data_IF_320754725388
#
_entry.id   IF_320754725388
#
_cell.length_a   1.000
_cell.length_b   1.000
_cell.length_c   1.000
_cell.angle_alpha   90.00
_cell.angle_beta   90.00
_cell.angle_gamma   90.00
#
_symmetry.space_group_name_H-M   'P 1'
#
loop_
_entity.id
_entity.type
_entity.pdbx_description
1 polymer ?
#
# COMPACT_ATOMS: atom_id res chain seq x y z
N UNK A 1 -8.11 32.47 10.55
CA UNK A 1 -6.52 32.39 11.35
C UNK A 1 -5.43 31.76 10.42
N UNK A 2 -4.39 32.62 10.13
CA UNK A 2 -3.78 32.49 8.87
C UNK A 2 -2.37 31.38 9.68
N UNK A 3 -1.85 30.73 8.93
CA UNK A 3 -0.51 30.00 9.52
C UNK A 3 0.67 30.49 10.19
N UNK A 4 0.57 31.70 10.33
CA UNK A 4 1.29 32.74 10.85
C UNK A 4 0.50 32.96 12.00
N UNK A 5 -0.48 33.28 12.58
CA UNK A 5 -1.13 32.92 13.62
C UNK A 5 -0.85 31.97 14.43
N UNK A 6 -1.24 30.48 14.00
CA UNK A 6 -0.65 29.90 14.49
C UNK A 6 0.57 29.51 14.68
N UNK A 7 1.46 29.59 14.15
CA UNK A 7 2.87 29.55 14.21
C UNK A 7 3.34 30.29 15.33
N UNK A 8 2.77 31.92 15.54
CA UNK A 8 3.08 32.94 16.91
C UNK A 8 2.24 32.19 18.15
N UNK A 9 1.26 31.68 18.03
CA UNK A 9 0.78 30.57 19.55
C UNK A 9 1.45 29.79 19.68
N UNK A 10 1.91 28.90 18.87
CA UNK A 10 2.59 27.92 18.82
C UNK A 10 4.08 28.14 19.52
N UNK A 11 4.78 28.83 19.05
CA UNK A 11 6.08 29.51 19.37
C UNK A 11 5.76 30.91 20.92
N UNK A 12 4.98 30.96 21.23
CA UNK A 12 4.50 31.74 22.32
C UNK A 12 5.31 33.30 22.40
N UNK A 13 4.66 33.42 21.52
CA UNK A 13 5.02 35.28 20.59
C UNK A 13 6.03 35.59 19.79
N UNK A 14 7.01 34.16 19.71
CA UNK A 14 8.12 34.07 18.77
C UNK A 14 7.84 33.03 17.47
N UNK A 15 8.45 33.65 16.02
CA UNK A 15 8.25 32.94 15.04
C UNK A 15 9.94 32.26 15.04
N UNK A 16 10.11 31.16 15.12
CA UNK A 16 11.03 30.13 15.10
C UNK A 16 11.20 29.24 14.13
N UNK A 17 11.90 29.30 13.27
CA UNK A 17 12.26 28.14 11.99
C UNK A 17 11.78 26.96 12.69
N UNK A 18 12.04 26.39 13.73
CA UNK A 18 11.94 24.65 14.17
C UNK A 18 10.42 24.79 14.34
N UNK A 19 9.84 25.33 15.76
CA UNK A 19 8.45 25.28 15.87
C UNK A 19 7.46 25.57 14.75
N UNK A 20 7.82 26.38 13.69
CA UNK A 20 6.53 26.29 12.20
C UNK A 20 7.15 24.82 11.71
N UNK A 21 8.26 24.37 11.72
CA UNK A 21 8.93 23.00 11.00
C UNK A 21 7.67 21.99 11.63
N UNK A 22 7.92 22.11 13.07
CA UNK A 22 7.03 21.21 14.20
C UNK A 22 6.00 21.01 13.95
N UNK A 23 5.03 22.30 13.72
CA UNK A 23 3.40 22.61 13.23
C UNK A 23 3.51 21.85 12.14
N UNK A 24 3.82 22.31 11.07
CA UNK A 24 3.69 21.87 9.85
C UNK A 24 3.76 20.14 10.06
N UNK A 25 4.87 19.52 10.75
CA UNK A 25 5.11 18.16 10.48
C UNK A 25 3.63 17.36 11.59
N UNK A 26 3.10 18.07 12.51
CA UNK A 26 2.09 17.22 13.45
C UNK A 26 0.88 17.90 12.80
N UNK A 27 0.99 18.41 11.90
CA UNK A 27 -0.42 18.45 10.97
C UNK A 27 -0.43 17.06 10.00
N UNK A 28 0.45 16.84 9.80
CA UNK A 28 0.20 15.03 8.69
C UNK A 28 0.39 14.52 9.72
N UNK A 29 0.87 14.14 10.90
CA UNK A 29 1.11 13.37 11.59
C UNK A 29 -0.67 13.15 12.03
N UNK A 30 -1.09 13.87 12.61
CA UNK A 30 -2.90 13.42 12.90
C UNK A 30 -4.04 12.32 12.11
N UNK A 31 -3.33 12.69 10.36
CA UNK A 31 -4.17 11.96 9.93
C UNK A 31 -3.86 10.40 9.48
N UNK A 32 -2.36 10.26 10.56
CA UNK A 32 -1.80 8.51 9.98
C UNK A 32 -3.07 7.65 10.82
N UNK A 33 -3.66 8.05 11.74
CA UNK A 33 -4.68 6.79 12.37
C UNK A 33 -5.73 6.31 11.32
N UNK A 34 -6.70 7.40 10.64
CA UNK A 34 -7.46 7.49 9.77
C UNK A 34 -6.78 6.69 8.63
N UNK A 35 -5.49 7.49 8.05
CA UNK A 35 -4.84 6.31 6.89
C UNK A 35 -4.77 5.35 6.97
N UNK A 36 -4.40 4.41 8.06
CA UNK A 36 -4.13 3.15 8.65
C UNK A 36 -5.65 2.45 8.62
N UNK A 37 -6.17 2.93 9.03
CA UNK A 37 -7.82 2.64 8.85
C UNK A 37 -8.28 2.53 7.72
N UNK A 38 -7.96 3.02 6.74
CA UNK A 38 -8.36 3.53 5.35
C UNK A 38 -7.82 1.82 4.51
N UNK A 39 -6.36 2.17 4.67
CA UNK A 39 -5.57 0.66 4.80
C UNK A 39 -5.91 -0.47 4.76
N UNK A 40 -6.55 -0.26 6.39
CA UNK A 40 -7.05 -1.74 6.59
C UNK A 40 -8.33 -1.93 6.34
N UNK A 41 -9.48 -1.62 5.96
CA UNK A 41 -10.41 -1.64 5.17
C UNK A 41 -9.90 -2.40 3.49
N UNK A 42 -9.13 -1.67 2.97
CA UNK A 42 -8.54 -1.39 1.47
C UNK A 42 -9.12 -0.60 0.58
N UNK A 43 -10.01 0.72 1.92
CA UNK A 43 -10.59 1.90 1.12
C UNK A 43 -9.16 2.27 0.20
N UNK A 44 -8.86 1.80 -1.10
CA UNK A 44 -8.36 2.69 -1.99
C UNK A 44 -7.84 4.08 -2.09
N UNK A 45 -9.39 4.20 -2.71
CA UNK A 45 -9.45 5.83 -3.34
C UNK A 45 -9.26 6.56 -2.30
N UNK A 46 -10.04 6.55 -0.99
CA UNK A 46 -10.29 7.26 -0.05
C UNK A 46 -8.69 7.35 0.66
N UNK A 47 -7.71 6.27 0.84
CA UNK A 47 -6.34 6.51 1.14
C UNK A 47 -5.73 7.44 -0.04
N UNK A 48 -5.85 7.33 -1.00
CA UNK A 48 -5.03 8.14 -2.04
C UNK A 48 -5.40 9.46 -1.77
N UNK A 49 -7.01 10.36 -1.88
CA UNK A 49 -7.46 11.42 -1.47
C UNK A 49 -7.00 11.80 -0.49
N UNK A 50 -6.78 11.23 0.81
CA UNK A 50 -6.21 11.59 2.44
C UNK A 50 -4.53 12.12 1.67
N UNK A 51 -3.88 11.06 0.51
CA UNK A 51 -2.62 11.84 0.43
C UNK A 51 -2.43 12.87 -0.22
N UNK A 52 -3.35 12.69 -1.27
CA UNK A 52 -3.80 14.39 -2.16
C UNK A 52 -3.95 15.40 -1.13
N UNK A 53 -4.96 15.25 -0.11
CA UNK A 53 -5.04 16.21 0.95
C UNK A 53 -3.74 16.70 1.50
N UNK A 54 -2.87 16.04 2.14
CA UNK A 54 -1.63 15.96 2.87
C UNK A 54 -0.78 16.62 2.10
N UNK A 55 -0.46 16.31 0.73
CA UNK A 55 0.44 16.98 -0.02
C UNK A 55 0.29 18.34 -0.07
N UNK A 56 -1.20 19.10 -0.19
CA UNK A 56 -1.28 20.05 -0.45
C UNK A 56 -0.37 21.04 0.82
N UNK A 57 -0.37 20.51 1.65
CA UNK A 57 0.52 20.91 3.27
C UNK A 57 2.28 20.83 2.85
N UNK A 58 2.45 20.53 1.69
CA UNK A 58 3.84 20.25 1.58
C UNK A 58 4.69 19.15 2.87
N UNK A 59 3.98 18.15 3.11
CA UNK A 59 4.31 17.05 4.16
C UNK A 59 5.75 16.82 3.86
N UNK A 60 6.44 16.63 5.24
CA UNK A 60 7.59 15.65 5.04
C UNK A 60 7.27 13.90 5.31
N UNK A 61 7.40 13.51 4.26
CA UNK A 61 7.29 12.06 4.04
C UNK A 61 7.69 11.02 4.66
N UNK A 62 8.91 11.42 5.23
CA UNK A 62 9.51 10.44 6.04
C UNK A 62 8.81 11.18 7.43
N UNK A 63 8.76 11.49 7.81
CA UNK A 63 7.89 12.04 9.21
C UNK A 63 6.41 11.21 9.34
N UNK A 64 5.90 10.99 8.21
CA UNK A 64 4.70 10.73 8.00
C UNK A 64 5.02 9.19 8.12
N UNK A 65 5.88 8.73 7.12
CA UNK A 65 6.48 7.07 7.77
C UNK A 65 6.86 6.82 8.95
N UNK A 66 7.68 7.94 9.90
CA UNK A 66 7.96 7.40 10.87
C UNK A 66 6.44 7.44 12.04
N UNK A 67 5.77 8.51 11.73
CA UNK A 67 4.73 8.48 12.17
C UNK A 67 3.93 6.84 12.16
N UNK A 68 3.94 6.81 11.14
CA UNK A 68 2.89 5.39 10.62
C UNK A 68 3.38 3.88 11.39
N UNK A 69 4.98 3.75 11.55
CA UNK A 69 6.19 3.25 12.43
C UNK A 69 5.37 2.90 13.84
N UNK A 70 5.35 4.39 14.39
CA UNK A 70 5.13 4.03 15.76
C UNK A 70 3.73 4.03 15.76
N UNK A 71 3.06 4.05 15.21
CA UNK A 71 1.15 4.07 15.38
C UNK A 71 1.08 2.45 15.21
N UNK A 72 1.66 1.99 14.11
CA UNK A 72 1.67 0.51 14.41
C UNK A 72 2.76 -0.46 15.38
N UNK A 73 3.48 0.07 15.81
CA UNK A 73 4.08 -0.75 16.99
C UNK A 73 3.50 -0.39 18.25
N UNK A 74 2.55 1.08 18.63
CA UNK A 74 1.60 1.27 19.58
C UNK A 74 0.49 0.20 19.50
N UNK A 75 0.21 0.08 18.30
CA UNK A 75 -1.35 -1.21 17.52
C UNK A 75 -0.99 -2.38 18.16
N UNK A 76 0.28 -2.79 18.17
CA UNK A 76 0.71 -4.10 18.00
C UNK A 76 1.11 -4.55 19.56
N UNK A 77 1.63 -3.24 20.31
CA UNK A 77 1.54 -3.25 21.99
C UNK A 77 0.33 -3.89 22.54
N UNK A 78 -1.18 -2.53 21.52
CA UNK A 78 -2.44 -2.99 22.61
C UNK A 78 -2.61 -4.32 22.29
N UNK A 79 -2.47 -4.96 21.64
CA UNK A 79 -2.58 -6.40 20.96
C UNK A 79 -2.28 -7.32 21.80
N UNK A 80 -1.39 -7.32 22.55
CA UNK A 80 -1.04 -7.63 22.96
C UNK A 80 -1.00 -7.55 25.02
N UNK A 81 -0.29 -6.58 24.94
CA UNK A 81 -0.81 -5.71 26.07
C UNK A 81 -1.31 -4.11 26.77
N UNK A 82 -2.81 -4.53 26.87
CA UNK A 82 -3.41 -2.89 26.73
C UNK A 82 -2.90 -1.76 27.77
N UNK A 83 -2.31 -2.47 28.92
CA UNK A 83 -1.23 -1.51 29.90
C UNK A 83 -0.06 -0.97 29.05
N UNK A 84 0.46 -1.26 28.22
CA UNK A 84 1.71 -0.73 27.57
C UNK A 84 1.25 0.42 26.75
N UNK A 85 -0.05 0.93 26.46
CA UNK A 85 -0.17 2.36 25.86
C UNK A 85 -0.69 2.92 26.91
N UNK A 86 -0.70 3.08 28.37
CA UNK A 86 -1.31 4.02 29.42
C UNK A 86 -0.40 5.57 29.34
N UNK A 87 0.55 5.23 28.65
CA UNK A 87 1.69 7.15 28.45
C UNK A 87 1.25 7.91 27.55
N UNK A 88 0.32 7.16 26.82
CA UNK A 88 -0.62 7.89 25.66
C UNK A 88 -1.74 8.44 26.02
N UNK A 89 -1.83 9.77 25.27
CA UNK A 89 -3.13 10.50 25.51
C UNK A 89 -4.29 10.02 25.50
N UNK A 90 -5.32 10.60 26.00
CA UNK A 90 -6.70 9.83 25.74
C UNK A 90 -6.90 9.59 24.20
N UNK A 91 -6.81 10.59 23.75
CA UNK A 91 -7.05 10.25 22.19
C UNK A 91 -6.25 9.82 21.02
N UNK A 92 -4.77 9.48 21.60
CA UNK A 92 -3.79 8.69 20.87
C UNK A 92 -4.02 7.26 21.26
N UNK A 93 -4.44 6.90 22.64
CA UNK A 93 -5.04 5.18 23.39
C UNK A 93 -6.31 5.00 22.34
N UNK A 94 -7.32 6.09 22.16
CA UNK A 94 -8.71 5.62 21.44
C UNK A 94 -8.41 5.18 20.31
N UNK A 95 -7.31 5.78 19.26
CA UNK A 95 -7.12 5.74 17.95
C UNK A 95 -6.13 4.03 17.74
N UNK A 96 -4.96 4.10 18.75
CA UNK A 96 -4.49 2.78 18.82
C UNK A 96 -5.28 1.55 18.78
N UNK A 97 -6.20 1.91 20.21
CA UNK A 97 -7.29 0.50 20.27
C UNK A 97 -7.98 0.24 19.32
N UNK A 98 -8.64 1.69 18.58
CA UNK A 98 -9.49 1.31 17.22
C UNK A 98 -8.80 0.74 15.66
N UNK A 99 -7.76 0.80 16.11
CA UNK A 99 -6.66 0.07 14.56
C UNK A 99 -6.99 -1.28 15.50
N UNK A 100 -5.89 -1.25 16.43
CA UNK A 100 -6.06 -3.02 17.03
C UNK A 100 -7.42 -3.76 17.15
N UNK A 101 -8.38 -3.52 16.97
CA UNK A 101 -9.40 -4.21 16.98
C UNK A 101 -9.62 -4.16 15.50
N UNK A 102 -9.43 -3.60 14.50
CA UNK A 102 -9.74 -3.47 13.09
C UNK A 102 -8.44 -4.44 12.24
N UNK A 103 -7.18 -4.03 12.71
CA UNK A 103 -6.23 -5.01 12.35
C UNK A 103 -5.96 -5.90 12.48
N UNK A 104 -5.65 -7.40 11.94
CA UNK A 104 -5.38 -8.41 12.05
C UNK A 104 -3.49 -8.39 13.30
N UNK A 105 -3.00 -9.11 13.99
CA UNK A 105 -1.87 -9.25 14.00
C UNK A 105 -0.62 -9.59 13.42
N UNK A 106 -1.08 -10.60 12.45
CA UNK A 106 -0.31 -10.56 11.13
C UNK A 106 0.03 -9.37 10.18
N UNK A 107 -1.32 -8.69 9.78
CA UNK A 107 -1.49 -7.33 8.99
C UNK A 107 -0.37 -6.06 9.67
N UNK A 108 -0.70 -6.38 10.88
CA UNK A 108 0.04 -5.25 11.73
C UNK A 108 1.76 -5.53 11.41
N UNK A 109 2.15 -6.29 11.90
CA UNK A 109 3.58 -6.92 11.41
C UNK A 109 3.92 -6.84 10.11
N UNK A 110 2.85 -7.28 8.90
CA UNK A 110 3.40 -7.19 7.55
C UNK A 110 3.53 -5.31 7.44
N UNK A 111 2.39 -4.38 7.45
CA UNK A 111 2.40 -3.00 7.32
C UNK A 111 3.69 -2.58 7.94
N UNK A 112 3.71 -2.64 9.13
CA UNK A 112 5.10 -2.47 9.87
C UNK A 112 6.24 -2.66 8.94
N UNK A 113 6.94 -3.93 8.73
CA UNK A 113 7.77 -4.39 7.70
C UNK A 113 7.78 -3.24 6.29
N UNK A 114 6.81 -3.21 5.54
CA UNK A 114 6.27 -2.40 4.37
C UNK A 114 6.75 -0.63 5.02
N UNK A 115 6.19 -0.40 6.08
CA UNK A 115 6.60 0.76 6.74
C UNK A 115 8.25 1.37 6.75
N UNK A 116 9.13 0.52 7.59
CA UNK A 116 10.47 0.15 8.14
C UNK A 116 11.33 0.40 6.00
N UNK A 117 10.61 -0.85 4.86
CA UNK A 117 11.20 -0.56 3.94
C UNK A 117 10.88 0.58 2.99
N UNK A 118 9.57 0.70 3.20
CA UNK A 118 9.43 2.80 2.61
C UNK A 118 10.66 3.61 3.57
N UNK A 119 10.53 3.42 4.19
CA UNK A 119 11.61 4.77 5.31
C UNK A 119 12.86 4.84 4.50
N UNK A 120 13.06 3.47 4.54
CA UNK A 120 14.70 3.12 4.03
C UNK A 120 14.81 3.60 2.10
N UNK A 121 13.85 3.23 1.80
CA UNK A 121 13.39 3.40 0.12
C UNK A 121 13.19 5.24 -0.01
N UNK A 122 12.66 5.57 0.96
CA UNK A 122 12.03 6.77 0.31
C UNK A 122 12.83 8.08 0.04
N UNK A 123 14.27 7.57 0.48
CA UNK A 123 15.04 9.00 0.33
C UNK A 123 15.86 8.89 -1.04
N UNK A 124 15.35 7.69 -1.83
CA UNK A 124 16.44 7.07 -2.94
C UNK A 124 15.21 7.81 -4.34
N UNK A 125 13.86 7.54 -3.87
CA UNK A 125 13.11 8.11 -4.68
C UNK A 125 13.08 9.31 -5.24
N UNK A 126 12.71 9.11 -6.67
CA UNK A 126 12.59 10.79 -7.38
C UNK A 126 11.93 11.73 -6.81
N UNK A 127 10.40 10.68 -6.33
CA UNK A 127 9.26 11.95 -5.97
C UNK A 127 8.76 11.27 -4.60
N UNK A 128 9.22 11.56 -3.58
CA UNK A 128 8.63 11.44 -2.27
C UNK A 128 6.89 11.09 -2.12
N UNK A 129 6.43 11.81 -2.76
CA UNK A 129 4.71 11.55 -2.65
C UNK A 129 4.59 10.25 -3.36
N UNK A 130 4.86 10.17 -4.53
CA UNK A 130 5.21 9.02 -4.98
C UNK A 130 5.50 7.52 -4.60
N UNK A 131 6.36 7.53 -4.12
CA UNK A 131 7.22 6.73 -2.92
C UNK A 131 6.13 6.29 -1.90
N UNK A 132 5.77 7.19 -1.35
CA UNK A 132 4.44 7.55 -0.28
C UNK A 132 3.15 6.42 -0.90
N UNK A 133 2.85 6.72 -1.75
CA UNK A 133 1.76 6.48 -2.54
C UNK A 133 1.90 4.73 -2.44
N UNK A 134 2.77 4.30 -3.70
CA UNK A 134 3.59 3.34 -3.67
C UNK A 134 3.53 2.46 -2.02
N UNK A 135 3.82 3.22 -1.35
CA UNK A 135 4.09 2.31 0.12
C UNK A 135 2.56 1.89 0.56
N UNK A 136 1.50 2.32 0.27
CA UNK A 136 0.12 2.75 0.74
C UNK A 136 -0.45 1.41 -0.09
N UNK A 137 0.05 2.01 -1.27
CA UNK A 137 -0.69 1.24 -2.04
C UNK A 137 -0.52 -0.33 -1.89
N UNK A 138 0.65 -0.59 -1.91
CA UNK A 138 1.35 -1.90 -1.34
C UNK A 138 0.91 -2.53 0.32
N UNK A 139 0.38 -1.81 0.83
CA UNK A 139 -0.14 -2.15 2.06
C UNK A 139 -1.57 -2.74 1.80
N UNK A 140 -1.76 -2.10 1.25
CA UNK A 140 -3.53 -2.76 0.83
C UNK A 140 -3.50 -3.87 0.18
N UNK A 141 -2.53 -3.65 -1.06
CA UNK A 141 -2.70 -4.88 -2.06
C UNK A 141 -2.03 -6.10 -1.18
N UNK A 142 -1.91 -6.34 0.30
CA UNK A 142 -1.25 -7.26 0.95
C UNK A 142 -2.22 -7.44 2.21
N UNK A 143 -3.02 -6.68 2.17
CA UNK A 143 -3.86 -6.97 2.99
C UNK A 143 -4.85 -8.30 3.02
N UNK A 144 -5.12 -8.86 4.36
CA UNK A 144 -5.54 -10.40 4.74
C UNK A 144 -6.69 -9.79 4.00
N UNK A 145 -7.75 -10.75 3.08
CA UNK A 145 -9.11 -10.98 2.48
C UNK A 145 -9.50 -10.51 3.79
N UNK A 146 -10.94 -9.87 3.92
CA UNK A 146 -11.64 -9.69 4.76
C UNK A 146 -12.83 -11.26 4.58
N UNK A 147 -13.56 -11.77 5.67
CA UNK A 147 -13.95 -12.90 5.13
C UNK A 147 -15.70 -12.20 4.29
N UNK A 148 -15.40 -12.87 3.21
CA UNK A 148 -16.83 -12.17 2.27
C UNK A 148 -16.11 -10.85 1.37
N UNK A 149 -14.88 -10.72 1.03
CA UNK A 149 -14.38 -10.43 -0.03
C UNK A 149 -14.25 -10.86 -0.96
N UNK A 150 -14.55 -11.50 -1.84
CA UNK A 150 -14.44 -11.98 -3.46
C UNK A 150 -13.12 -11.33 -4.16
N UNK A 151 -11.78 -12.40 -3.53
CA UNK A 151 -10.81 -11.01 -4.42
C UNK A 151 -11.41 -11.54 -5.96
N UNK A 152 -11.49 -10.19 -6.93
CA UNK A 152 -12.43 -10.16 -8.31
C UNK A 152 -10.89 -10.68 -8.71
N UNK A 153 -11.17 -11.76 -9.19
CA UNK A 153 -10.32 -12.45 -10.28
C UNK A 153 -10.12 -11.66 -11.78
N UNK A 154 -8.54 -10.68 -12.04
CA UNK A 154 -9.09 -10.34 -13.20
C UNK A 154 -9.57 -10.90 -13.93
N UNK A 155 -10.72 -10.49 -14.81
CA UNK A 155 -11.26 -11.24 -15.69
C UNK A 155 -10.58 -10.51 -16.91
N UNK A 156 -9.82 -12.33 -17.48
CA UNK A 156 -9.58 -12.54 -18.53
C UNK A 156 -10.61 -11.92 -19.84
N UNK A 157 -9.91 -11.62 -20.56
CA UNK A 157 -10.93 -10.35 -21.60
C UNK A 157 -11.86 -11.77 -22.33
N UNK A 158 -12.96 -11.88 -22.27
CA UNK A 158 -13.80 -12.62 -22.21
C UNK A 158 -14.34 -12.64 -24.28
N UNK A 159 -13.35 -12.90 -24.96
CA UNK A 159 -13.87 -13.39 -26.02
C UNK A 159 -15.27 -13.73 -26.44
N UNK A 160 -15.63 -12.83 -27.15
CA UNK A 160 -17.53 -12.97 -27.21
C UNK A 160 -17.48 -14.47 -28.02
N UNK A 161 -17.93 -15.36 -27.38
CA UNK A 161 -18.87 -16.34 -27.81
C UNK A 161 -19.82 -16.34 -28.80
N UNK A 162 -20.29 -16.21 -29.58
CA UNK A 162 -21.26 -16.35 -30.44
C UNK A 162 -21.97 -17.46 -30.69
N UNK A 163 -23.17 -17.88 -30.39
CA UNK A 163 -23.57 -19.66 -30.32
C UNK A 163 -23.77 -19.47 -31.55
N UNK A 164 -23.67 -19.67 -32.63
CA UNK A 164 -23.40 -20.51 -33.87
C UNK A 164 -22.64 -20.63 -35.17
N UNK A 165 -21.82 -21.53 -35.28
CA UNK A 165 -21.23 -21.72 -36.54
C UNK A 165 -20.04 -23.03 -35.88
N UNK A 166 -21.42 -24.50 -36.04
CA UNK A 166 -20.02 -25.83 -36.04
C UNK A 166 -19.25 -25.24 -37.85
N UNK A 167 -17.88 -25.75 -37.84
CA UNK A 167 -17.09 -25.86 -38.69
C UNK A 167 -16.58 -27.17 -38.64
N UNK A 168 -16.63 -28.44 -39.77
CA UNK A 168 -16.11 -29.47 -39.97
C UNK A 168 -14.04 -29.39 -39.78
N UNK A 169 -13.51 -30.07 -38.91
CA UNK A 169 -12.09 -29.72 -39.65
C UNK A 169 -11.22 -30.27 -40.98
N UNK A 170 -11.08 -29.33 -41.06
CA UNK A 170 -9.95 -29.52 -42.41
C UNK A 170 -8.49 -29.45 -41.70
N UNK A 171 -7.67 -30.70 -42.43
CA UNK A 171 -6.47 -31.03 -41.83
C UNK A 171 -4.80 -29.68 -42.22
N UNK A 172 -4.87 -29.38 -41.13
CA UNK A 172 -4.01 -28.11 -41.28
C UNK A 172 -2.72 -28.86 -42.29
N UNK A 173 -1.87 -28.00 -42.93
CA UNK A 173 -0.83 -27.92 -43.78
C UNK A 173 0.39 -28.00 -42.82
N UNK A 174 0.19 -27.77 -41.70
CA UNK A 174 1.39 -27.65 -40.85
C UNK A 174 2.22 -29.11 -40.45
N UNK A 175 1.39 -29.97 -40.28
CA UNK A 175 2.14 -31.50 -40.13
C UNK A 175 2.21 -32.43 -40.72
N UNK A 176 1.84 -32.17 -42.22
CA UNK A 176 3.34 -32.88 -43.62
C UNK A 176 4.58 -31.96 -43.37
N UNK A 177 4.64 -30.89 -43.03
CA UNK A 177 6.31 -30.57 -43.22
C UNK A 177 6.98 -30.78 -41.95
N UNK A 178 6.56 -31.58 -41.02
CA UNK A 178 7.22 -31.66 -39.71
C UNK A 178 7.38 -33.16 -39.79
N UNK A 179 6.55 -33.80 -40.76
CA UNK A 179 7.03 -35.25 -40.85
C UNK A 179 7.91 -35.65 -42.12
N UNK A 180 8.01 -34.62 -42.62
CA UNK A 180 8.84 -34.46 -44.25
C UNK A 180 10.53 -34.32 -43.23
N UNK A 181 10.51 -33.56 -42.38
CA UNK A 181 11.90 -33.23 -42.13
C UNK A 181 12.16 -33.79 -41.24
N UNK A 182 11.69 -34.42 -40.68
CA UNK A 182 11.81 -35.62 -39.32
C UNK A 182 12.40 -36.85 -40.27
N UNK A 183 12.21 -37.24 -41.48
CA UNK A 183 12.25 -38.64 -42.24
C UNK A 183 13.56 -38.39 -43.18
N UNK A 184 14.10 -36.57 -43.56
CA UNK A 184 15.12 -36.54 -43.98
C UNK A 184 16.32 -36.33 -42.98
N UNK A 185 16.00 -36.24 -41.63
CA UNK A 185 17.05 -36.19 -40.53
C UNK A 185 17.30 -37.66 -40.46
N UNK A 186 16.60 -38.24 -40.80
CA UNK A 186 16.68 -39.75 -40.11
C UNK A 186 17.80 -40.49 -40.87
N UNK A 187 17.52 -40.31 -42.20
CA UNK A 187 18.10 -40.78 -43.66
C UNK A 187 20.01 -40.06 -44.03
N UNK A 188 20.08 -39.18 -42.91
CA UNK A 188 21.52 -38.56 -42.94
C UNK A 188 22.56 -38.95 -41.77
N UNK A 189 21.70 -39.97 -40.84
CA UNK A 189 22.73 -40.35 -40.37
C UNK A 189 22.68 -41.86 -39.32
N UNK A 190 23.36 -42.83 -40.54
CA UNK A 190 23.59 -44.03 -40.44
C UNK A 190 24.52 -43.94 -38.94
N UNK A 191 24.00 -44.57 -37.80
CA UNK A 191 24.79 -45.08 -36.77
C UNK A 191 25.57 -46.11 -37.31
N UNK A 192 27.31 -45.69 -37.03
CA UNK A 192 28.35 -46.76 -37.03
C UNK A 192 28.28 -47.24 -35.28
#
# INVERSE_FOLDING_TARGET
>A
MTLLDQAIAHGAGSVLTDNVVEMLGAQGVSEIPMLLAEIARGEASEAITRINQLSNGSPDWMVLVSGMQEMLHQTAIAQVADQGINHLSPNERKAVLDLANLMSPEFIQLAYQFSLTGYRDLPLAVDGRSAFEMLVLRMIAFRPAQAGEMIGTPQSPQAGSNPNQKPEPEPSKSDSIIQENVMKFRSSHPQT
#
